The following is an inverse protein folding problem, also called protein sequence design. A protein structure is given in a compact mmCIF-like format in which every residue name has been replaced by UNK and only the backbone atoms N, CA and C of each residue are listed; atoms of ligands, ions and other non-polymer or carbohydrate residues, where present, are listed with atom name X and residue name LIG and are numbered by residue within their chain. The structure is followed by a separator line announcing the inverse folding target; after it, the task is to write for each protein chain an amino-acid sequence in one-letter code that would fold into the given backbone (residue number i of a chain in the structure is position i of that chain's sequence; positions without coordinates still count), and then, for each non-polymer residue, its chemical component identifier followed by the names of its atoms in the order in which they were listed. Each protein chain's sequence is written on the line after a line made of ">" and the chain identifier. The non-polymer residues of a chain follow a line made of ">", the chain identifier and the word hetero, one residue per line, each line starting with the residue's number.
data_IF_564226216107
#
_entry.id   IF_564226216107
#
_cell.length_a   1.000
_cell.length_b   1.000
_cell.length_c   1.000
_cell.angle_alpha   90.00
_cell.angle_beta   90.00
_cell.angle_gamma   90.00
#
_symmetry.space_group_name_H-M   'P 1'
#
loop_
_entity.id
_entity.type
_entity.pdbx_description
1 polymer ?
#
# COMPACT_ATOMS: atom_id res chain seq x y z
N UNK A 1 5.30 -31.19 -22.78
CA UNK A 1 5.90 -29.61 -22.87
C UNK A 1 4.49 -28.63 -22.47
N UNK A 2 4.75 -28.11 -21.38
CA UNK A 2 3.84 -27.22 -20.69
C UNK A 2 4.67 -25.85 -21.36
N UNK A 3 3.97 -25.11 -22.23
CA UNK A 3 4.22 -23.65 -22.84
C UNK A 3 4.22 -22.99 -21.86
N UNK A 4 5.35 -22.08 -22.61
CA UNK A 4 6.50 -21.00 -21.38
C UNK A 4 4.98 -19.97 -20.65
N UNK A 5 4.21 -20.09 -21.38
CA UNK A 5 3.03 -18.82 -20.47
C UNK A 5 2.47 -19.78 -19.09
N UNK A 6 2.14 -21.17 -18.89
CA UNK A 6 2.25 -21.62 -18.26
C UNK A 6 2.84 -21.61 -16.93
N UNK A 7 4.48 -21.61 -17.10
CA UNK A 7 5.27 -21.61 -15.94
C UNK A 7 5.37 -20.36 -15.65
N UNK A 8 5.30 -19.26 -16.03
CA UNK A 8 4.82 -18.17 -16.07
C UNK A 8 3.93 -17.57 -14.69
N UNK A 9 2.60 -18.16 -15.13
CA UNK A 9 1.61 -18.14 -14.13
C UNK A 9 1.96 -18.31 -13.22
N UNK A 10 2.43 -20.19 -12.57
CA UNK A 10 3.00 -20.69 -11.46
C UNK A 10 3.58 -19.83 -10.61
N UNK A 11 4.84 -19.09 -11.22
CA UNK A 11 5.91 -18.30 -10.65
C UNK A 11 5.01 -17.23 -10.01
N UNK A 12 4.29 -16.51 -10.86
CA UNK A 12 3.70 -15.29 -10.30
C UNK A 12 2.36 -15.68 -8.94
N UNK A 13 1.79 -16.95 -9.05
CA UNK A 13 0.95 -17.22 -8.37
C UNK A 13 1.71 -17.64 -6.82
N UNK A 14 3.06 -18.22 -6.85
CA UNK A 14 3.70 -18.65 -5.95
C UNK A 14 4.17 -17.81 -5.01
N UNK A 15 4.87 -17.09 -6.03
CA UNK A 15 5.54 -15.32 -5.03
C UNK A 15 4.28 -14.37 -4.45
N UNK A 16 3.00 -14.57 -5.03
CA UNK A 16 1.67 -13.92 -4.50
C UNK A 16 1.29 -14.79 -3.21
N UNK A 17 1.43 -15.69 -2.81
CA UNK A 17 1.39 -16.78 -2.14
C UNK A 17 2.18 -16.12 -0.85
N UNK A 18 3.20 -16.19 -0.92
CA UNK A 18 4.44 -15.91 -0.35
C UNK A 18 4.08 -14.89 1.17
N UNK A 19 3.04 -13.69 0.49
CA UNK A 19 2.81 -12.69 1.64
C UNK A 19 1.15 -12.69 1.68
N UNK A 20 0.41 -14.00 1.41
CA UNK A 20 -0.57 -14.16 2.42
C UNK A 20 -0.57 -14.56 3.35
N UNK A 21 -1.68 -14.14 3.98
CA UNK A 21 -1.86 -14.59 5.68
C UNK A 21 -2.77 -15.98 5.58
N UNK A 22 -2.38 -16.64 6.55
CA UNK A 22 -3.21 -17.97 6.74
C UNK A 22 -4.19 -17.36 7.78
N UNK A 23 -5.80 -17.73 8.00
CA UNK A 23 -6.35 -17.25 8.47
C UNK A 23 -6.34 -17.74 9.82
N UNK A 24 -5.51 -17.39 11.01
CA UNK A 24 -5.56 -18.15 12.43
C UNK A 24 -6.81 -17.62 13.07
N UNK A 25 -7.50 -19.24 13.80
CA UNK A 25 -8.37 -18.94 14.45
C UNK A 25 -8.05 -18.71 16.08
N UNK A 26 -7.04 -17.86 16.36
CA UNK A 26 -6.50 -17.44 17.83
C UNK A 26 -7.95 -16.39 18.06
N UNK A 27 -7.75 -16.51 19.66
CA UNK A 27 -9.18 -15.37 20.15
C UNK A 27 -9.05 -14.05 20.35
N UNK A 28 -10.18 -13.35 20.24
CA UNK A 28 -10.30 -12.05 20.00
C UNK A 28 -9.51 -10.94 20.93
N UNK A 29 -8.29 -10.77 21.03
CA UNK A 29 -7.51 -9.94 21.70
C UNK A 29 -7.93 -8.08 21.19
N UNK A 30 -9.30 -7.90 21.09
CA UNK A 30 -9.49 -6.57 20.82
C UNK A 30 -8.83 -5.74 22.04
N UNK A 31 -7.85 -4.90 21.04
CA UNK A 31 -6.88 -4.04 21.59
C UNK A 31 -8.11 -2.81 21.44
N UNK A 32 -8.43 -2.38 22.12
CA UNK A 32 -8.76 -0.94 22.13
C UNK A 32 -8.17 -0.17 22.89
N UNK A 33 -6.48 -0.37 21.91
CA UNK A 33 -5.39 0.87 22.50
C UNK A 33 -5.79 2.35 22.57
N UNK A 34 -5.60 3.08 23.78
CA UNK A 34 -5.63 4.45 23.53
C UNK A 34 -5.06 5.54 22.49
N UNK A 35 -4.83 6.72 22.34
CA UNK A 35 -3.83 7.17 21.23
C UNK A 35 -2.47 7.25 21.96
N UNK A 36 -2.58 7.86 23.49
CA UNK A 36 -1.59 7.74 24.59
C UNK A 36 -0.32 6.28 23.92
N UNK A 37 -1.52 4.99 24.16
CA UNK A 37 -0.48 3.93 24.87
C UNK A 37 0.03 3.23 22.85
N UNK A 38 -0.82 3.61 22.02
CA UNK A 38 -0.64 3.42 20.64
C UNK A 38 0.75 4.35 20.16
N UNK A 39 0.72 5.73 20.56
CA UNK A 39 2.43 6.77 20.42
C UNK A 39 3.19 6.17 21.04
N UNK A 40 2.83 5.31 22.43
CA UNK A 40 4.00 4.32 23.62
C UNK A 40 4.62 3.56 22.60
N UNK A 41 3.56 2.42 21.96
CA UNK A 41 4.19 0.86 21.33
C UNK A 41 4.61 1.53 20.21
N UNK A 42 4.43 2.35 19.66
CA UNK A 42 5.11 3.01 18.49
C UNK A 42 6.84 3.39 18.72
N UNK A 43 7.18 4.39 19.85
CA UNK A 43 8.45 4.54 20.06
C UNK A 43 8.99 3.79 20.60
N UNK A 44 8.66 2.66 21.28
CA UNK A 44 8.97 1.50 21.74
C UNK A 44 9.50 0.81 20.35
N UNK A 45 8.84 0.37 19.70
CA UNK A 45 9.35 -0.50 18.39
C UNK A 45 9.98 0.60 17.51
N UNK A 46 10.11 1.58 17.46
CA UNK A 46 11.30 2.41 16.57
C UNK A 46 12.43 2.57 17.53
N UNK A 47 12.11 2.63 18.85
CA UNK A 47 13.66 2.56 19.17
C UNK A 47 14.25 1.34 19.52
N UNK A 48 14.24 0.34 19.27
CA UNK A 48 14.80 -0.81 18.43
C UNK A 48 14.87 -1.21 17.51
N UNK A 49 14.62 -0.51 16.37
CA UNK A 49 15.16 0.00 15.05
C UNK A 49 16.34 0.87 15.02
N UNK A 50 16.79 1.73 16.21
CA UNK A 50 17.51 2.60 15.93
C UNK A 50 18.88 1.75 16.22
N UNK A 51 20.43 2.44 15.15
CA UNK A 51 21.76 1.82 15.24
C UNK A 51 22.45 2.54 16.22
N UNK A 52 22.88 1.72 17.21
CA UNK A 52 23.73 1.92 18.45
C UNK A 52 24.23 3.40 18.96
N UNK A 53 24.75 4.04 17.48
CA UNK A 53 25.29 4.92 17.58
C UNK A 53 24.31 6.35 17.48
N UNK A 54 23.30 6.36 17.19
CA UNK A 54 22.46 6.97 16.78
C UNK A 54 21.20 7.04 17.87
N UNK A 55 21.30 8.17 19.35
CA UNK A 55 20.59 7.71 20.21
C UNK A 55 19.67 9.33 20.60
N UNK A 56 19.84 10.19 19.36
CA UNK A 56 19.27 11.58 19.67
C UNK A 56 18.99 11.57 18.26
N UNK A 57 18.76 10.83 16.99
CA UNK A 57 17.97 11.10 15.82
C UNK A 57 16.51 10.47 15.70
N UNK A 58 15.56 11.35 14.77
CA UNK A 58 14.18 10.45 14.44
C UNK A 58 14.85 8.70 13.60
N UNK A 59 14.15 8.04 13.78
CA UNK A 59 14.42 6.52 13.19
C UNK A 59 13.67 6.99 11.40
N UNK A 60 14.40 6.84 10.50
CA UNK A 60 13.99 6.15 9.15
C UNK A 60 12.88 5.12 8.71
N UNK A 61 12.16 5.46 8.25
CA UNK A 61 11.30 3.95 8.16
C UNK A 61 11.99 3.44 7.01
N UNK A 62 12.84 3.71 6.50
CA UNK A 62 13.99 2.41 6.10
C UNK A 62 14.65 1.21 6.96
N UNK A 63 14.53 2.47 8.43
CA UNK A 63 15.13 1.68 9.14
C UNK A 63 14.46 0.44 10.13
N UNK A 64 12.87 0.43 9.29
CA UNK A 64 12.28 -0.82 10.08
C UNK A 64 12.49 -2.03 9.72
N UNK A 65 13.12 -2.83 10.90
CA UNK A 65 12.59 -4.56 10.64
C UNK A 65 11.35 -5.39 10.83
N UNK A 66 11.94 -6.77 10.96
CA UNK A 66 10.81 -7.44 11.29
C UNK A 66 10.56 -7.40 12.90
N UNK A 67 11.19 -7.07 13.69
CA UNK A 67 10.73 -6.75 15.07
C UNK A 67 10.05 -5.72 15.50
N UNK A 68 9.91 -4.75 14.19
CA UNK A 68 9.50 -3.83 14.65
C UNK A 68 7.73 -4.50 13.89
N UNK A 69 7.65 -5.15 13.51
CA UNK A 69 6.41 -5.60 12.55
C UNK A 69 5.61 -6.18 13.57
N UNK A 70 6.68 -7.41 14.10
CA UNK A 70 6.37 -8.19 14.82
C UNK A 70 5.73 -7.52 16.03
N UNK A 71 6.20 -6.37 16.79
CA UNK A 71 5.52 -5.50 18.12
C UNK A 71 4.34 -4.96 17.45
N UNK A 72 4.45 -4.46 16.36
CA UNK A 72 3.27 -3.55 16.41
C UNK A 72 2.26 -4.22 15.85
N UNK A 73 2.33 -5.51 15.08
CA UNK A 73 1.31 -6.52 14.57
C UNK A 73 1.06 -7.67 15.91
N UNK A 74 1.32 -7.85 16.84
CA UNK A 74 1.52 -9.03 17.86
C UNK A 74 -0.10 -8.85 18.33
N UNK A 75 -0.83 -8.38 18.72
CA UNK A 75 -1.94 -8.19 19.74
C UNK A 75 -2.95 -7.88 17.93
N UNK A 76 -2.78 -7.83 17.08
CA UNK A 76 -3.73 -7.79 15.96
C UNK A 76 -4.30 -9.12 15.59
N UNK A 77 -5.51 -9.74 15.07
CA UNK A 77 -5.91 -10.64 14.52
C UNK A 77 -5.16 -10.24 12.79
N UNK A 78 -5.06 -11.54 12.74
CA UNK A 78 -4.11 -11.34 10.95
C UNK A 78 -5.11 -12.52 10.49
N UNK A 79 -5.64 -11.78 8.99
CA UNK A 79 -6.58 -12.22 8.49
C UNK A 79 -6.26 -12.47 6.89
N UNK A 80 -7.15 -12.95 5.74
CA UNK A 80 -6.99 -13.24 4.65
C UNK A 80 -7.64 -11.74 4.49
N UNK A 81 -7.36 -10.65 3.27
CA UNK A 81 -8.13 -9.91 3.13
C UNK A 81 -9.29 -10.54 2.20
N UNK A 82 -10.27 -9.88 2.59
CA UNK A 82 -11.53 -10.38 2.65
C UNK A 82 -12.50 -8.84 2.03
N UNK A 83 -12.19 -8.79 0.58
CA UNK A 83 -12.91 -7.90 0.31
C UNK A 83 -13.40 -7.89 -1.23
N UNK A 84 -14.65 -7.86 -2.33
CA UNK A 84 -15.24 -8.23 -3.39
C UNK A 84 -14.43 -7.30 -4.35
N UNK A 85 -13.89 -7.20 -5.70
CA UNK A 85 -12.93 -6.26 -6.22
C UNK A 85 -14.09 -5.54 -6.89
N UNK A 86 -14.67 -4.37 -6.52
CA UNK A 86 -15.46 -3.69 -7.92
C UNK A 86 -14.36 -2.86 -8.79
N UNK A 87 -15.85 -3.09 -10.08
CA UNK A 87 -14.87 -3.10 -11.50
C UNK A 87 -14.51 -1.08 -11.72
N UNK A 88 -13.90 -0.85 -11.91
CA UNK A 88 -13.54 0.78 -12.25
C UNK A 88 -14.33 0.52 -13.30
N UNK A 89 -14.84 1.96 -13.72
CA UNK A 89 -15.64 1.79 -14.06
C UNK A 89 -15.46 2.25 -16.11
N UNK A 90 -16.09 1.92 -17.12
CA UNK A 90 -15.54 1.30 -18.32
C UNK A 90 -14.99 2.13 -19.45
N UNK A 91 -15.30 3.54 -19.09
CA UNK A 91 -14.62 5.24 -19.71
C UNK A 91 -12.91 4.97 -19.25
N UNK A 92 -12.89 5.10 -17.26
CA UNK A 92 -11.50 5.58 -17.02
C UNK A 92 -10.87 4.25 -17.31
N UNK A 93 -11.59 2.89 -17.26
CA UNK A 93 -10.91 1.67 -17.76
C UNK A 93 -9.73 1.85 -19.09
N UNK A 94 -10.83 2.48 -20.46
CA UNK A 94 -10.87 2.73 -21.81
C UNK A 94 -9.52 3.62 -21.39
N UNK A 95 -9.61 4.71 -20.60
CA UNK A 95 -8.56 5.32 -21.02
C UNK A 95 -6.74 5.07 -20.49
N UNK A 96 -6.92 4.31 -19.03
CA UNK A 96 -5.91 3.99 -18.66
C UNK A 96 -5.20 2.97 -19.32
N UNK A 97 -6.13 1.73 -20.04
CA UNK A 97 -5.27 1.16 -21.32
C UNK A 97 -4.52 1.55 -22.17
N UNK A 98 -5.33 3.14 -22.70
CA UNK A 98 -5.12 3.39 -24.05
C UNK A 98 -3.57 4.44 -23.83
N UNK A 99 -3.55 5.06 -22.22
CA UNK A 99 -2.25 5.72 -21.85
C UNK A 99 -1.61 4.46 -21.63
N UNK A 100 -1.66 3.43 -21.15
CA UNK A 100 -0.54 2.33 -20.93
C UNK A 100 -0.08 1.87 -22.11
N UNK A 101 -1.27 1.54 -22.85
CA UNK A 101 -0.29 1.39 -23.91
C UNK A 101 0.41 2.15 -25.21
N UNK A 102 0.43 3.47 -25.19
CA UNK A 102 1.20 4.73 -25.44
C UNK A 102 2.13 4.72 -24.72
N UNK A 103 2.68 4.48 -23.14
CA UNK A 103 3.76 4.69 -23.17
C UNK A 103 4.66 3.44 -22.72
N UNK A 104 3.98 2.42 -22.96
CA UNK A 104 4.88 1.19 -23.14
C UNK A 104 5.50 1.07 -24.70
N UNK A 105 4.50 1.86 -25.74
CA UNK A 105 5.30 1.89 -26.95
C UNK A 105 6.38 3.16 -27.17
N UNK A 106 6.12 3.90 -26.54
CA UNK A 106 7.22 4.95 -26.54
C UNK A 106 8.30 4.88 -25.65
N UNK A 107 8.48 4.26 -24.75
CA UNK A 107 9.60 3.91 -23.80
C UNK A 107 10.60 3.07 -24.23
N UNK A 108 10.48 2.20 -25.11
CA UNK A 108 11.41 1.05 -25.78
C UNK A 108 11.97 0.60 -24.93
N UNK A 109 11.98 -0.84 -24.82
CA UNK A 109 12.58 -1.91 -23.90
C UNK A 109 14.22 -1.57 -23.46
N UNK A 110 14.26 -1.54 -22.37
CA UNK A 110 13.28 -2.07 -21.34
C UNK A 110 12.84 -1.23 -20.78
N UNK A 111 10.87 -1.16 -21.04
CA UNK A 111 10.36 -0.18 -21.08
C UNK A 111 9.94 0.54 -19.43
N UNK A 112 10.30 -0.21 -18.48
CA UNK A 112 9.85 -0.08 -17.03
C UNK A 112 11.18 -0.44 -16.01
N UNK A 113 12.72 -0.07 -16.90
CA UNK A 113 13.62 -0.49 -16.48
C UNK A 113 13.73 1.08 -15.12
N UNK A 114 13.35 1.84 -15.37
CA UNK A 114 14.06 2.93 -14.38
C UNK A 114 12.61 3.45 -13.42
N UNK A 115 12.52 3.79 -12.53
CA UNK A 115 12.43 4.22 -11.36
C UNK A 115 11.13 5.31 -11.66
N UNK A 116 11.82 6.27 -12.62
CA UNK A 116 10.74 7.21 -13.35
C UNK A 116 9.60 6.90 -13.98
N UNK A 117 9.77 5.99 -15.05
CA UNK A 117 9.30 5.29 -15.58
C UNK A 117 7.97 4.69 -15.21
N UNK A 118 8.31 3.72 -14.28
CA UNK A 118 7.45 2.84 -13.47
C UNK A 118 6.80 3.78 -12.25
N UNK A 119 7.02 4.86 -11.82
CA UNK A 119 6.18 5.56 -10.99
C UNK A 119 5.06 6.49 -11.92
N UNK A 120 5.50 6.53 -13.41
CA UNK A 120 4.63 7.20 -14.39
C UNK A 120 3.07 6.19 -14.70
N UNK A 121 3.47 4.51 -14.76
CA UNK A 121 2.87 3.90 -14.30
C UNK A 121 1.91 3.97 -13.55
N UNK A 122 2.33 3.71 -12.14
CA UNK A 122 1.50 3.72 -10.76
C UNK A 122 0.72 4.99 -10.42
N UNK A 123 1.08 5.79 -10.94
CA UNK A 123 0.67 7.42 -10.77
C UNK A 123 -0.36 7.77 -12.09
N UNK A 124 -0.80 7.12 -12.77
CA UNK A 124 -1.85 6.62 -13.93
C UNK A 124 -2.70 6.14 -13.14
N UNK A 125 -2.41 4.89 -12.62
CA UNK A 125 -3.34 3.85 -11.75
C UNK A 125 -3.85 4.77 -10.83
N UNK A 126 -3.12 5.37 -9.78
CA UNK A 126 -3.60 6.41 -8.67
C UNK A 126 -4.68 7.22 -8.93
N UNK A 127 -4.19 8.03 -10.03
CA UNK A 127 -4.80 8.93 -10.13
C UNK A 127 -6.27 9.07 -11.02
N UNK A 128 -6.02 7.94 -11.68
CA UNK A 128 -7.22 7.42 -12.67
C UNK A 128 -8.10 6.83 -11.76
N UNK A 129 -8.10 6.05 -10.79
CA UNK A 129 -8.87 5.62 -9.71
C UNK A 129 -9.40 6.66 -8.46
N UNK A 130 -8.54 7.37 -7.94
CA UNK A 130 -9.72 9.03 -7.55
C UNK A 130 -10.51 9.68 -8.22
N UNK A 131 -9.36 10.31 -9.01
CA UNK A 131 -10.99 10.54 -10.70
C UNK A 131 -12.33 10.19 -10.52
N UNK A 132 -12.04 8.54 -10.73
CA UNK A 132 -13.19 7.92 -11.10
C UNK A 132 -14.18 8.32 -9.66
N UNK A 133 -13.54 7.61 -8.38
CA UNK A 133 -14.10 7.87 -7.32
C UNK A 133 -15.08 9.49 -7.14
N UNK A 134 -14.36 10.46 -7.34
CA UNK A 134 -14.55 11.82 -7.09
C UNK A 134 -15.60 11.77 -7.90
N UNK A 135 -15.63 11.62 -9.30
CA UNK A 135 -17.08 11.60 -10.25
C UNK A 135 -18.02 10.95 -9.95
N UNK A 136 -18.13 9.39 -9.80
CA UNK A 136 -18.81 8.14 -9.03
C UNK A 136 -19.82 9.42 -7.65
N UNK A 137 -18.56 9.84 -7.02
CA UNK A 137 -19.43 10.04 -5.42
C UNK A 137 -18.89 11.55 -4.69
N UNK A 138 -20.15 12.37 -4.93
CA UNK A 138 -19.57 13.64 -4.30
C UNK A 138 -19.42 13.65 -2.83
N UNK A 139 -19.32 12.66 -2.03
CA UNK A 139 -19.16 12.84 -0.86
C UNK A 139 -17.62 12.39 -0.55
N UNK A 140 -16.83 12.08 -1.95
CA UNK A 140 -15.70 12.20 -1.94
C UNK A 140 -15.03 13.45 -2.65
N UNK A 141 -15.45 13.96 -2.62
CA UNK A 141 -14.94 15.38 -3.87
C UNK A 141 -13.46 15.94 -2.76
N UNK A 142 -13.59 15.52 -1.29
CA UNK A 142 -12.04 15.74 -0.92
C UNK A 142 -11.34 14.22 -0.86
N UNK A 143 -11.56 14.02 -1.91
CA UNK A 143 -10.15 13.09 -2.12
C UNK A 143 -9.28 13.50 -2.90
N UNK A 144 -7.74 13.19 -2.30
CA UNK A 144 -6.53 13.92 -3.31
C UNK A 144 -5.67 12.85 -3.05
N UNK A 145 -4.57 12.98 -3.91
CA UNK A 145 -3.46 12.31 -4.33
C UNK A 145 -2.60 13.21 -4.25
N UNK A 146 -1.69 13.08 -2.78
CA UNK A 146 -0.37 13.96 -2.13
C UNK A 146 0.60 12.97 -2.75
N UNK A 147 2.24 13.51 -3.46
CA UNK A 147 3.16 13.36 -3.94
C UNK A 147 4.00 13.54 -2.44
N UNK A 148 5.45 12.56 -2.41
CA UNK A 148 6.19 12.62 -1.46
C UNK A 148 5.60 13.18 -0.11
N UNK A 149 4.55 12.68 0.15
CA UNK A 149 4.01 13.43 1.38
C UNK A 149 4.90 12.94 2.79
N UNK A 150 5.45 14.37 3.22
CA UNK A 150 5.89 13.46 4.74
C UNK A 150 4.91 13.28 6.05
N UNK A 151 4.88 12.13 6.33
CA UNK A 151 4.29 11.86 7.74
C UNK A 151 5.10 11.38 8.67
N UNK A 152 5.10 12.67 9.66
CA UNK A 152 5.97 12.57 10.92
C UNK A 152 4.62 13.05 11.79
N UNK A 153 5.06 13.09 13.21
CA UNK A 153 4.17 13.25 14.33
C UNK A 153 5.63 13.68 15.32
N UNK A 154 5.17 14.92 15.92
CA UNK A 154 6.33 15.55 17.13
C UNK A 154 6.33 14.16 18.34
N UNK A 155 5.57 13.43 18.44
CA UNK A 155 5.33 12.38 19.56
C UNK A 155 5.83 11.44 19.51
N UNK A 156 6.11 10.68 17.77
CA UNK A 156 6.43 9.84 17.23
C UNK A 156 8.11 9.89 17.05
N UNK A 157 8.54 9.09 17.60
CA UNK A 157 10.36 9.36 17.31
C UNK A 157 10.68 8.45 15.62
N UNK A 158 10.04 8.92 15.15
CA UNK A 158 10.03 8.28 13.45
C UNK A 158 9.79 9.84 12.28
N UNK A 159 10.20 9.42 11.52
CA UNK A 159 10.54 10.87 10.50
C UNK A 159 10.31 9.85 9.01
N UNK A 160 9.66 10.17 8.04
CA UNK A 160 10.07 10.23 6.81
C UNK A 160 9.52 10.53 6.05
N UNK A 161 8.84 10.30 4.63
CA UNK A 161 7.88 10.73 3.64
C UNK A 161 7.56 9.41 3.03
N UNK A 162 6.09 9.44 2.26
CA UNK A 162 5.94 8.28 1.62
C UNK A 162 5.88 8.80 0.35
N UNK A 163 5.99 7.69 -0.23
CA UNK A 163 6.29 8.00 -1.92
C UNK A 163 4.69 8.72 -2.45
N UNK A 164 3.42 7.98 -1.95
CA UNK A 164 1.70 8.88 -2.15
C UNK A 164 0.93 9.09 -0.82
N UNK A 165 0.10 9.51 -0.76
CA UNK A 165 -0.28 8.96 0.45
C UNK A 165 -1.73 10.05 0.24
N UNK A 166 -2.99 8.77 -0.62
CA UNK A 166 -4.23 9.60 -0.44
C UNK A 166 -5.13 10.27 1.19
N UNK A 167 -5.75 11.18 0.82
CA UNK A 167 -6.40 11.75 1.60
C UNK A 167 -7.92 12.37 1.42
N UNK A 168 -8.73 11.93 2.53
CA UNK A 168 -10.38 12.39 2.69
C UNK A 168 -10.33 13.30 3.40
N UNK A 169 -10.13 14.62 2.92
CA UNK A 169 -10.14 16.02 3.44
C UNK A 169 -8.53 15.63 4.28
N UNK A 170 -8.44 16.40 5.89
CA UNK A 170 -7.71 16.28 6.48
C UNK A 170 -6.84 15.28 6.72
N UNK A 171 -7.98 13.71 6.81
CA UNK A 171 -7.74 12.16 6.83
C UNK A 171 -6.78 11.45 6.02
N UNK A 172 -5.88 11.02 6.23
CA UNK A 172 -5.45 9.95 5.23
C UNK A 172 -5.27 8.51 5.35
N UNK A 173 -5.50 8.24 4.27
CA UNK A 173 -6.85 7.43 4.48
C UNK A 173 -6.02 5.77 3.47
N UNK A 174 -5.16 6.12 3.04
CA UNK A 174 -4.18 5.56 2.10
C UNK A 174 -2.64 5.45 2.07
N UNK A 175 -1.67 4.67 2.50
CA UNK A 175 -0.22 5.23 2.70
C UNK A 175 0.15 4.34 1.44
N UNK A 176 1.12 4.74 0.58
CA UNK A 176 1.66 4.07 -0.59
C UNK A 176 2.96 4.16 -0.89
N UNK A 177 3.94 3.09 -0.74
CA UNK A 177 5.45 2.94 -1.26
C UNK A 177 5.50 2.16 -2.08
N UNK A 178 6.47 3.30 -3.14
CA UNK A 178 6.32 2.63 -4.18
C UNK A 178 7.88 3.08 -4.66
N UNK A 179 8.46 1.66 -4.33
CA UNK A 179 10.22 0.80 -4.53
C UNK A 179 10.68 -0.48 -5.07
N UNK A 180 11.53 0.00 -5.83
CA UNK A 180 12.29 -1.12 -6.47
C UNK A 180 13.52 -1.87 -5.83
N UNK A 181 12.99 -2.41 -4.48
CA UNK A 181 13.53 -3.02 -3.68
C UNK A 181 13.00 -4.65 -3.02
N UNK A 182 13.23 -5.27 -1.99
CA UNK A 182 12.73 -6.00 -0.98
C UNK A 182 11.22 -5.99 -0.70
N UNK A 183 10.58 -6.35 -1.36
CA UNK A 183 9.06 -5.71 -0.66
C UNK A 183 8.51 -6.29 0.54
N UNK A 184 9.26 -7.15 1.49
CA UNK A 184 9.37 -7.35 2.94
C UNK A 184 9.54 -5.97 3.29
N UNK A 185 10.82 -4.96 2.96
CA UNK A 185 10.95 -4.10 3.09
C UNK A 185 10.25 -3.02 3.11
N UNK A 186 9.93 -2.93 2.07
CA UNK A 186 8.78 -2.01 1.31
C UNK A 186 7.26 -2.08 2.21
N UNK A 187 7.15 -2.96 2.33
CA UNK A 187 6.13 -3.55 3.36
C UNK A 187 6.18 -2.85 5.08
N UNK A 188 7.37 -2.74 5.79
CA UNK A 188 7.48 -2.75 6.76
C UNK A 188 8.10 -0.93 7.17
N UNK A 189 8.56 -0.23 6.04
CA UNK A 189 8.02 1.28 5.34
C UNK A 189 7.04 1.72 5.40
N UNK A 190 6.08 1.21 4.74
CA UNK A 190 4.71 0.94 4.39
C UNK A 190 3.78 1.32 6.07
N UNK A 191 4.30 -0.02 7.02
CA UNK A 191 3.29 -0.32 7.35
C UNK A 191 3.60 0.76 8.71
N UNK A 192 4.96 1.20 9.04
CA UNK A 192 5.74 1.97 10.15
C UNK A 192 4.86 3.64 9.62
N UNK A 193 4.82 4.00 8.32
CA UNK A 193 4.43 4.94 7.74
C UNK A 193 2.57 4.88 7.96
N UNK A 194 2.12 4.07 7.68
CA UNK A 194 0.45 3.52 8.14
C UNK A 194 0.05 3.98 9.48
N UNK A 195 1.00 2.90 10.16
CA UNK A 195 1.07 3.52 11.78
C UNK A 195 1.03 4.94 12.21
N UNK A 196 1.94 5.59 12.17
CA UNK A 196 2.59 6.87 12.27
C UNK A 196 1.24 8.40 11.70
N UNK A 197 0.60 7.64 10.46
CA UNK A 197 -0.37 8.69 9.58
C UNK A 197 -2.15 8.12 10.39
N UNK A 198 -2.05 7.20 11.22
CA UNK A 198 -2.85 6.60 12.39
C UNK A 198 -3.10 7.32 13.42
N UNK A 199 -1.84 7.70 14.05
CA UNK A 199 -1.37 8.65 15.15
C UNK A 199 -2.38 10.28 15.20
N UNK A 200 -1.59 10.36 13.40
CA UNK A 200 -1.93 11.79 12.96
C UNK A 200 -3.55 11.87 12.98
N UNK A 201 -4.30 10.84 11.91
CA UNK A 201 -5.60 11.34 12.36
C UNK A 201 -6.27 10.92 13.24
N UNK A 202 -5.81 10.55 14.66
CA UNK A 202 -6.11 10.29 15.86
C UNK A 202 -6.49 11.87 16.69
N UNK A 203 -5.16 12.49 16.09
CA UNK A 203 -5.51 13.81 16.92
C UNK A 203 -6.23 15.03 15.95
N UNK A 204 -6.68 14.97 15.03
CA UNK A 204 -7.47 15.78 14.17
C UNK A 204 -8.94 15.44 14.76
N UNK A 205 -9.69 14.02 14.89
CA UNK A 205 -10.79 13.44 14.89
C UNK A 205 -10.92 13.25 16.72
N UNK A 206 -10.90 14.14 17.01
CA UNK A 206 -10.97 14.24 19.00
C UNK A 206 -12.19 13.97 18.98
N UNK A 207 -13.48 14.28 18.19
CA UNK A 207 -15.16 14.14 18.67
C UNK A 207 -15.56 13.05 17.78
N UNK A 208 -14.81 12.15 16.64
CA UNK A 208 -14.46 11.37 15.65
C UNK A 208 -14.78 10.23 16.54
N UNK A 209 -15.88 9.41 16.56
CA UNK A 209 -16.75 8.17 17.26
C UNK A 209 -16.11 7.33 15.87
N UNK A 210 -15.65 7.72 14.82
CA UNK A 210 -15.77 6.55 13.74
C UNK A 210 -14.57 6.39 13.01
N UNK A 211 -13.68 5.38 12.91
CA UNK A 211 -12.84 5.05 12.42
C UNK A 211 -11.55 5.53 11.74
N UNK A 212 -10.67 6.96 12.31
CA UNK A 212 -9.74 7.25 12.77
C UNK A 212 -8.59 6.03 12.37
N UNK A 213 -8.75 5.17 13.21
CA UNK A 213 -8.27 4.08 13.62
C UNK A 213 -7.76 3.28 12.78
N UNK A 214 -8.51 3.42 11.10
CA UNK A 214 -8.60 2.30 10.17
C UNK A 214 -7.65 2.76 9.09
N UNK A 215 -7.24 2.54 8.03
CA UNK A 215 -5.83 2.79 7.26
C UNK A 215 -5.88 1.72 6.59
N UNK A 216 -5.19 1.96 5.13
CA UNK A 216 -4.83 1.56 4.20
C UNK A 216 -3.64 1.56 3.92
N UNK A 217 -3.32 0.75 2.79
CA UNK A 217 -1.61 0.30 2.49
C UNK A 217 -1.48 -0.22 1.35
N UNK A 218 -0.54 0.57 0.40
CA UNK A 218 -0.27 -0.18 -0.92
C UNK A 218 1.87 -0.31 -0.85
N UNK A 219 1.87 -1.24 -0.77
CA UNK A 219 3.20 -1.42 -1.09
C UNK A 219 3.40 -1.46 -2.40
N UNK A 220 4.22 -1.06 -3.33
CA UNK A 220 4.19 -2.01 -4.83
C UNK A 220 6.15 -1.65 -5.28
N UNK A 221 6.65 -2.74 -6.12
CA UNK A 221 7.61 -2.00 -7.11
C UNK A 221 7.60 -2.09 -8.34
N UNK A 222 5.96 -1.59 -8.88
CA UNK A 222 4.96 -2.51 -9.91
C UNK A 222 4.93 -3.12 -10.33
N UNK A 223 5.67 -4.33 -10.02
CA UNK A 223 5.18 -5.69 -10.45
C UNK A 223 3.90 -6.11 -9.55
N UNK A 224 4.90 -6.34 -7.98
CA UNK A 224 4.00 -6.67 -6.58
C UNK A 224 3.68 -5.55 -6.56
N UNK A 225 2.42 -6.01 -6.01
CA UNK A 225 1.25 -4.66 -5.19
C UNK A 225 0.65 -5.55 -3.96
N UNK A 226 1.50 -5.32 -2.97
CA UNK A 226 0.72 -5.76 -2.02
C UNK A 226 -0.09 -4.59 -1.08
N UNK A 227 -1.72 -4.80 -0.96
CA UNK A 227 -2.30 -3.95 -0.30
C UNK A 227 -2.96 -4.73 1.26
N UNK A 228 -2.72 -3.63 1.84
CA UNK A 228 -2.56 -3.92 3.36
C UNK A 228 -4.18 -2.92 3.68
N UNK A 229 -4.96 -3.97 4.89
CA UNK A 229 -6.02 -3.13 5.82
C UNK A 229 -4.97 -3.13 7.15
N UNK A 230 -5.19 -2.01 8.15
CA UNK A 230 -4.86 -2.05 9.33
C UNK A 230 -6.49 -1.28 10.38
N UNK A 231 -7.08 -2.26 10.85
CA UNK A 231 -7.72 -1.63 11.52
C UNK A 231 -7.42 -1.05 13.03
N UNK A 232 -8.51 -1.16 13.93
CA UNK A 232 -7.98 -1.16 15.78
C UNK A 232 -7.35 -2.98 16.07
N UNK A 233 -8.29 -3.66 15.29
CA UNK A 233 -8.26 -5.17 15.89
C UNK A 233 -7.46 -5.92 14.87
N UNK A 234 -6.88 -5.81 13.64
CA UNK A 234 -7.57 -6.83 12.43
C UNK A 234 -6.19 -6.42 11.44
N UNK A 235 -4.98 -7.07 11.12
CA UNK A 235 -4.00 -6.70 10.11
C UNK A 235 -4.62 -7.48 8.69
N UNK A 236 -5.18 -7.44 7.53
CA UNK A 236 -5.04 -8.29 6.50
C UNK A 236 -4.28 -8.06 5.27
N UNK A 237 -3.91 -9.01 4.69
CA UNK A 237 -3.31 -8.11 3.53
C UNK A 237 -3.84 -9.23 2.38
N UNK A 238 -3.05 -8.45 0.91
CA UNK A 238 -3.36 -8.85 0.01
C UNK A 238 -2.43 -8.90 -1.36
N UNK A 239 -1.57 -10.13 -1.63
CA UNK A 239 -0.55 -9.68 -2.58
C UNK A 239 -0.90 -10.35 -4.09
N UNK A 240 -0.95 -9.12 -4.84
CA UNK A 240 -0.78 -9.18 -6.42
C UNK A 240 0.19 -8.90 -7.18
N UNK A 241 0.99 -10.02 -8.16
CA UNK A 241 1.59 -10.25 -8.71
C UNK A 241 1.29 -9.96 -10.41
N UNK A 242 1.52 -9.12 -11.23
CA UNK A 242 1.47 -8.71 -12.09
C UNK A 242 2.12 -9.82 -13.26
N UNK A 243 3.55 -9.35 -13.37
CA UNK A 243 4.57 -9.90 -14.38
C UNK A 243 5.47 -10.49 -13.46
N UNK A 244 6.23 -11.59 -13.19
CA UNK A 244 7.67 -11.72 -13.20
C UNK A 244 8.56 -10.86 -13.48
N UNK A 245 9.86 -11.16 -13.00
CA UNK A 245 10.94 -10.12 -13.89
C UNK A 245 11.38 -10.69 -15.59
N UNK A 246 11.20 -12.16 -15.16
CA UNK A 246 11.37 -12.93 -16.72
C UNK A 246 10.40 -12.78 -17.65
N UNK A 247 8.93 -12.27 -16.90
CA UNK A 247 7.78 -12.23 -17.98
C UNK A 247 7.41 -10.92 -17.98
N UNK A 248 8.17 -9.82 -17.76
CA UNK A 248 7.82 -8.44 -18.14
C UNK A 248 7.66 -8.14 -19.08
N UNK A 249 9.19 -8.04 -19.79
CA UNK A 249 8.99 -8.09 -21.63
C UNK A 249 8.22 -8.60 -22.37
N UNK A 250 7.74 -9.98 -22.04
CA UNK A 250 6.88 -10.95 -22.86
C UNK A 250 5.69 -10.20 -23.38
N UNK A 251 5.70 -9.64 -24.34
CA UNK A 251 4.42 -9.10 -25.39
C UNK A 251 3.37 -7.69 -24.23
N UNK A 252 4.98 -7.00 -24.35
CA UNK A 252 4.57 -5.66 -23.43
C UNK A 252 3.03 -4.78 -23.77
N UNK A 253 2.88 -4.51 -24.80
CA UNK A 253 1.39 -4.21 -25.43
C UNK A 253 0.04 -5.12 -24.27
N UNK A 254 0.60 -6.39 -23.77
CA UNK A 254 -0.32 -7.02 -23.14
C UNK A 254 -0.46 -6.86 -21.39
N UNK A 255 0.20 -6.36 -20.97
CA UNK A 255 0.64 -5.86 -19.58
C UNK A 255 -0.58 -5.06 -19.50
N UNK A 256 -1.00 -4.30 -19.86
CA UNK A 256 -2.66 -3.08 -19.75
C UNK A 256 -3.57 -4.05 -18.99
N UNK A 257 -3.63 -5.49 -19.72
CA UNK A 257 -4.41 -6.61 -18.76
C UNK A 257 -4.24 -6.41 -17.80
N UNK A 258 -3.05 -7.27 -17.07
CA UNK A 258 -2.65 -7.67 -16.10
C UNK A 258 -2.68 -6.47 -15.23
N UNK A 259 -2.75 -5.28 -15.72
CA UNK A 259 -3.21 -3.81 -14.70
C UNK A 259 -4.18 -3.69 -14.25
N UNK A 260 -5.20 -4.39 -14.98
CA UNK A 260 -7.12 -4.21 -14.90
C UNK A 260 -7.32 -4.83 -13.35
N UNK A 261 -7.06 -5.71 -13.00
CA UNK A 261 -7.00 -6.57 -11.33
C UNK A 261 -6.54 -5.75 -10.37
N UNK A 262 -5.17 -5.02 -10.68
CA UNK A 262 -5.06 -4.05 -9.92
C UNK A 262 -5.85 -2.95 -9.47
N UNK A 263 -6.23 -1.90 -10.78
CA UNK A 263 -6.60 -1.08 -10.84
C UNK A 263 -8.40 -0.95 -10.28
N UNK A 264 -8.77 -2.42 -10.36
CA UNK A 264 -10.30 -2.64 -9.89
C UNK A 264 -10.07 -2.56 -8.41
N UNK A 265 -9.01 -3.66 -7.63
CA UNK A 265 -8.59 -3.48 -6.56
C UNK A 265 -8.08 -2.11 -5.54
N UNK A 266 -7.54 -0.97 -6.26
CA UNK A 266 -6.98 0.52 -5.87
C UNK A 266 -8.34 1.24 -5.83
N UNK A 267 -9.42 1.06 -7.29
CA UNK A 267 -10.24 1.73 -7.00
C UNK A 267 -11.88 0.90 -6.08
N UNK A 268 -11.63 0.15 -5.49
CA UNK A 268 -12.01 -0.72 -4.27
C UNK A 268 -11.68 0.10 -3.05
N UNK A 269 -10.48 -0.11 -2.90
CA UNK A 269 -10.20 0.46 -1.81
C UNK A 269 -10.68 1.93 -1.67
N UNK A 270 -10.30 2.65 -2.29
CA UNK A 270 -11.05 4.12 -2.47
C UNK A 270 -12.60 4.07 -2.52
N UNK A 271 -13.35 3.25 -3.42
CA UNK A 271 -14.63 3.51 -2.99
C UNK A 271 -15.12 3.28 -1.74
N UNK A 272 -14.81 2.66 -0.99
CA UNK A 272 -15.37 1.70 0.21
C UNK A 272 -14.71 2.52 1.20
N UNK A 273 -13.95 3.61 1.08
CA UNK A 273 -13.54 4.37 2.25
C UNK A 273 -14.68 5.13 2.60
#
# INVERSE_FOLDING_TARGET
>A
MLTAPDLDLEEAAAQAEAFDIEDKTDTESGSTSSHATTVTKLNSAFTKCRKRKATSQSVGYSSCNAEFMEEMTADLKKTKYKQEDLELPAAYLKQLTTKYRSLVVSSREPWCSNEATRRVFIDDILTTCVTAVKDGDKTKADLFLNYEKRVDDPEVDASGTADYVITLGTRMVIVIEAKKCDMEHTLRQNFAAMEVARVLNGKKTQDDKDGWRDIQGICTDYQNWIFVKRTSTELAMKHMVCRTPDTLDHDPVDFLFDMVPIANRVYTMLKLL
#
